data_IF_628244694630
#
_entry.id   IF_628244694630
#
_cell.length_a   1.000
_cell.length_b   1.000
_cell.length_c   1.000
_cell.angle_alpha   90.00
_cell.angle_beta   90.00
_cell.angle_gamma   90.00
#
_symmetry.space_group_name_H-M   'P 1'
#
loop_
_entity.id
_entity.type
_entity.pdbx_description
1 polymer ?
#
# COMPACT_ATOMS: atom_id res chain seq x y z
N UNK A 1 17.45 -12.21 13.33
CA UNK A 1 17.16 -13.21 11.93
C UNK A 1 18.50 -12.90 10.81
N UNK A 2 19.61 -11.47 11.36
CA UNK A 2 20.73 -10.93 10.54
C UNK A 2 20.51 -11.01 9.22
N UNK A 3 19.36 -10.98 8.24
CA UNK A 3 18.93 -10.28 7.00
C UNK A 3 19.35 -8.71 6.61
N UNK A 4 19.95 -8.75 6.26
CA UNK A 4 20.48 -7.22 5.40
C UNK A 4 19.94 -7.03 3.84
N UNK A 5 18.88 -5.89 3.59
CA UNK A 5 18.79 -5.85 2.12
C UNK A 5 19.28 -4.19 1.47
N UNK A 6 19.34 -4.01 0.16
CA UNK A 6 19.39 -2.51 0.29
C UNK A 6 18.50 -2.14 -1.23
N UNK A 7 17.38 -1.25 -0.88
CA UNK A 7 16.68 -1.34 -1.77
C UNK A 7 17.18 -0.24 -2.57
N UNK A 8 16.50 -0.21 -4.12
CA UNK A 8 16.78 0.58 -4.84
C UNK A 8 15.60 1.79 -5.31
N UNK A 9 15.97 2.66 -6.76
CA UNK A 9 14.52 3.15 -6.69
C UNK A 9 13.60 2.38 -7.72
N UNK A 10 12.14 2.01 -6.96
CA UNK A 10 10.74 1.40 -7.85
C UNK A 10 10.99 0.00 -7.26
N UNK A 11 11.64 -0.42 -5.99
CA UNK A 11 11.52 -1.67 -5.33
C UNK A 11 10.63 -1.26 -4.20
N UNK A 12 10.10 -3.01 -4.07
CA UNK A 12 9.60 -2.98 -3.00
C UNK A 12 9.34 -4.16 -1.65
N UNK A 13 9.32 -3.34 -0.45
CA UNK A 13 9.62 -4.38 0.62
C UNK A 13 7.95 -4.69 0.73
N UNK A 14 8.16 -5.66 1.25
CA UNK A 14 6.12 -5.94 1.64
C UNK A 14 6.96 -7.58 3.04
N UNK A 15 6.55 -6.50 3.94
CA UNK A 15 6.58 -7.74 5.62
C UNK A 15 5.49 -8.23 5.98
N UNK A 16 4.96 -9.01 6.64
CA UNK A 16 4.27 -9.88 7.37
C UNK A 16 4.65 -9.74 8.49
N UNK A 17 4.39 -8.84 9.51
CA UNK A 17 4.88 -8.99 10.78
C UNK A 17 4.58 -9.97 11.97
N UNK A 18 3.53 -10.29 11.48
CA UNK A 18 3.23 -11.88 12.85
C UNK A 18 3.19 -11.38 13.99
N UNK A 19 4.15 -12.41 14.46
CA UNK A 19 4.34 -12.29 15.88
C UNK A 19 5.55 -11.52 16.28
N UNK A 20 6.11 -10.66 15.48
CA UNK A 20 6.96 -9.91 15.44
C UNK A 20 8.42 -9.46 14.32
N UNK A 21 8.76 -7.99 13.94
CA UNK A 21 10.04 -8.39 13.26
C UNK A 21 10.80 -7.14 13.95
N UNK A 22 11.98 -7.31 14.25
CA UNK A 22 12.87 -6.13 14.87
C UNK A 22 13.54 -5.82 13.56
N UNK A 23 13.66 -4.38 13.14
CA UNK A 23 14.14 -4.38 11.53
C UNK A 23 14.72 -2.60 11.90
N UNK A 24 15.65 -2.13 11.31
CA UNK A 24 15.87 -0.84 11.05
C UNK A 24 15.87 -0.57 9.42
N UNK A 25 15.35 0.74 9.41
CA UNK A 25 15.33 1.46 7.53
C UNK A 25 16.63 2.47 8.01
N UNK A 26 17.62 2.44 6.87
CA UNK A 26 18.87 3.74 6.92
C UNK A 26 18.95 4.01 5.90
N UNK A 27 18.48 5.11 5.15
CA UNK A 27 19.19 5.71 3.99
C UNK A 27 20.25 5.78 3.55
N UNK A 28 20.59 4.76 2.30
CA UNK A 28 21.90 4.20 1.61
C UNK A 28 22.53 5.83 0.65
N UNK A 29 21.55 6.41 0.73
CA UNK A 29 21.89 7.52 -0.50
C UNK A 29 22.48 8.34 -0.15
N UNK A 30 23.92 8.73 -0.55
CA UNK A 30 24.55 9.91 -0.53
C UNK A 30 24.51 11.33 -1.42
N UNK A 31 23.77 11.13 -1.99
CA UNK A 31 22.65 12.49 -2.72
C UNK A 31 21.44 12.04 -3.27
N UNK A 32 20.56 13.23 -4.13
CA UNK A 32 19.32 12.76 -4.55
C UNK A 32 18.66 12.99 -3.47
N UNK A 33 17.19 12.47 -4.12
CA UNK A 33 15.94 12.61 -3.01
C UNK A 33 15.49 11.00 -2.55
N UNK A 34 15.45 10.93 -1.06
CA UNK A 34 14.60 9.58 -0.72
C UNK A 34 13.19 9.78 -1.41
N UNK A 35 12.34 9.55 -1.56
CA UNK A 35 10.66 9.14 -1.97
C UNK A 35 10.03 8.21 -1.48
N UNK A 36 9.30 7.58 -0.94
CA UNK A 36 8.89 6.39 -0.87
C UNK A 36 7.56 6.82 0.12
N UNK A 37 6.62 5.38 0.36
CA UNK A 37 5.41 5.49 0.58
C UNK A 37 5.60 4.33 1.88
N UNK A 38 5.46 4.08 2.70
CA UNK A 38 4.91 3.55 3.69
C UNK A 38 3.93 3.11 4.28
N UNK A 39 2.85 1.58 3.62
CA UNK A 39 1.75 1.25 4.17
C UNK A 39 1.47 0.46 5.15
N UNK A 40 0.76 0.39 6.03
CA UNK A 40 0.27 -0.19 7.01
C UNK A 40 -1.01 -0.88 6.58
N UNK A 41 -0.93 -2.30 7.00
CA UNK A 41 -2.33 -3.34 6.34
C UNK A 41 -2.05 -3.82 7.67
N UNK A 42 -3.61 -3.83 8.25
CA UNK A 42 -4.16 -4.80 9.35
C UNK A 42 -4.16 -5.99 9.45
N UNK A 43 -3.42 -6.92 9.93
CA UNK A 43 -3.85 -8.37 10.06
C UNK A 43 -5.07 -9.26 11.18
N UNK A 44 -5.97 -10.40 10.58
CA UNK A 44 -6.75 -10.63 11.35
C UNK A 44 -6.36 -11.09 12.50
N UNK A 45 -7.15 -10.90 13.80
CA UNK A 45 -6.73 -11.14 15.08
C UNK A 45 -6.13 -12.98 14.82
N UNK A 46 -6.77 -14.08 14.45
CA UNK A 46 -6.06 -15.13 14.41
C UNK A 46 -4.50 -15.37 13.99
N UNK A 47 -4.32 -13.80 13.10
CA UNK A 47 -2.75 -14.12 12.18
C UNK A 47 -1.58 -13.14 12.91
N UNK A 48 -2.34 -12.05 13.74
CA UNK A 48 -0.99 -11.51 14.48
C UNK A 48 -0.22 -12.26 15.10
N UNK A 49 -0.27 -13.43 15.46
CA UNK A 49 0.87 -14.81 15.93
C UNK A 49 1.34 -15.21 14.80
N UNK A 50 0.78 -15.38 14.14
CA UNK A 50 1.83 -16.22 12.95
C UNK A 50 3.32 -15.76 12.60
N UNK A 51 3.92 -16.69 12.08
CA UNK A 51 5.36 -16.76 11.62
C UNK A 51 5.20 -15.46 10.87
N UNK A 52 6.44 -14.08 10.95
CA UNK A 52 6.74 -13.13 10.37
C UNK A 52 7.04 -13.80 9.06
N UNK A 53 7.25 -13.26 7.85
CA UNK A 53 7.14 -13.70 6.31
C UNK A 53 7.75 -11.92 6.03
N UNK A 54 9.20 -12.32 5.15
CA UNK A 54 9.40 -11.30 4.06
C UNK A 54 9.53 -11.24 2.93
N UNK A 55 9.40 -10.16 2.05
CA UNK A 55 9.39 -10.15 0.75
C UNK A 55 10.01 -9.22 -0.04
N UNK A 56 11.13 -9.58 -0.54
CA UNK A 56 11.57 -8.42 -1.36
C UNK A 56 11.13 -8.58 -2.88
N UNK A 57 10.69 -6.97 -3.77
CA UNK A 57 9.95 -7.28 -4.77
C UNK A 57 11.10 -6.19 -5.95
N UNK A 58 11.87 -7.02 -6.28
CA UNK A 58 13.02 -5.99 -7.35
C UNK A 58 12.22 -5.30 -8.36
N UNK A 59 12.56 -3.85 -8.36
CA UNK A 59 11.61 -3.35 -9.81
C UNK A 59 11.78 -4.16 -10.93
N UNK A 60 12.79 -4.43 -11.53
CA UNK A 60 12.30 -4.92 -12.64
C UNK A 60 11.94 -6.38 -13.02
N UNK A 61 11.33 -6.78 -11.65
CA UNK A 61 10.48 -7.81 -11.72
C UNK A 61 9.02 -7.61 -11.54
N UNK A 62 8.82 -6.16 -11.24
CA UNK A 62 7.46 -5.62 -11.05
C UNK A 62 6.80 -6.30 -12.03
N UNK A 63 5.05 -6.46 -11.94
CA UNK A 63 4.15 -6.12 -13.04
C UNK A 63 3.58 -5.14 -13.03
N UNK A 64 4.16 -4.88 -14.91
CA UNK A 64 4.03 -3.64 -15.32
C UNK A 64 2.55 -3.41 -16.59
N UNK A 65 1.75 -3.18 -16.26
CA UNK A 65 0.99 -2.67 -17.65
C UNK A 65 1.38 -1.42 -18.02
N UNK A 66 1.67 -1.16 -19.62
CA UNK A 66 1.96 -0.14 -19.92
C UNK A 66 1.50 -0.06 -21.40
N UNK A 67 0.84 1.20 -21.83
CA UNK A 67 0.31 1.37 -23.39
C UNK A 67 1.06 2.98 -23.36
N UNK A 68 0.17 3.58 -24.79
CA UNK A 68 0.29 5.00 -24.95
C UNK A 68 0.24 5.97 -23.68
N UNK A 69 -1.08 5.71 -22.96
CA UNK A 69 -1.68 6.64 -22.28
C UNK A 69 -1.57 6.21 -20.69
N UNK A 70 -1.37 5.56 -20.34
CA UNK A 70 -0.61 4.87 -18.76
C UNK A 70 0.75 4.25 -18.75
N UNK A 71 0.81 3.79 -17.56
CA UNK A 71 2.17 2.80 -16.90
C UNK A 71 1.35 2.25 -15.57
N UNK A 72 1.23 1.46 -15.39
CA UNK A 72 0.46 0.70 -14.01
C UNK A 72 1.24 -0.64 -13.37
N UNK A 73 2.57 0.27 -12.37
CA UNK A 73 3.20 -0.77 -11.51
C UNK A 73 1.71 -1.66 -10.97
N UNK A 74 2.05 -2.83 -10.95
CA UNK A 74 0.67 -3.70 -10.25
C UNK A 74 1.72 -4.59 -8.70
N UNK A 75 1.62 -4.08 -7.67
CA UNK A 75 2.47 -4.51 -6.73
C UNK A 75 1.40 -5.47 -6.07
N UNK A 76 0.04 -5.48 -5.68
CA UNK A 76 -0.45 -6.54 -5.25
C UNK A 76 -2.17 -5.90 -6.33
N UNK A 77 -2.92 -7.50 -6.04
CA UNK A 77 -4.05 -7.35 -7.44
C UNK A 77 -3.27 -7.60 -8.76
N UNK A 78 -4.50 -7.57 -9.46
CA UNK A 78 -4.66 -7.49 -11.13
C UNK A 78 -5.18 -6.24 -11.73
N UNK A 79 -4.23 -6.07 -12.73
CA UNK A 79 -4.67 -5.33 -13.60
C UNK A 79 -4.82 -5.61 -15.01
N UNK A 80 -5.37 -5.72 -15.97
CA UNK A 80 -5.60 -6.79 -16.78
C UNK A 80 -5.31 -7.87 -17.23
N UNK A 81 -3.77 -8.49 -17.67
CA UNK A 81 -3.21 -9.01 -17.62
C UNK A 81 -1.70 -8.87 -16.35
N UNK A 82 -1.67 -7.81 -16.39
CA UNK A 82 -0.51 -7.94 -15.36
C UNK A 82 -0.84 -8.48 -13.91
N UNK A 83 -0.32 -9.22 -13.16
CA UNK A 83 -0.24 -9.21 -11.86
C UNK A 83 0.58 -9.14 -10.77
N UNK A 84 0.66 -8.65 -9.60
CA UNK A 84 1.48 -8.41 -8.29
C UNK A 84 2.03 -9.62 -7.58
N UNK A 85 3.09 -9.39 -7.45
CA UNK A 85 3.60 -10.87 -6.90
C UNK A 85 3.44 -11.17 -5.45
N UNK A 86 2.55 -9.89 -4.89
CA UNK A 86 2.06 -9.85 -3.43
C UNK A 86 0.86 -10.68 -3.00
N UNK A 87 0.78 -12.45 -3.27
CA UNK A 87 -0.09 -12.91 -3.38
C UNK A 87 -0.56 -13.40 -2.05
N UNK A 88 -1.99 -13.95 -1.68
CA UNK A 88 -2.17 -14.75 -0.71
C UNK A 88 -2.63 -14.13 0.73
N UNK A 89 -3.00 -12.59 0.41
CA UNK A 89 -3.17 -12.31 1.95
C UNK A 89 -5.05 -12.26 2.42
N UNK A 90 -5.17 -11.98 3.61
CA UNK A 90 -6.65 -12.28 3.48
C UNK A 90 -7.56 -10.98 3.17
N UNK A 91 -6.84 -9.62 3.86
CA UNK A 91 -7.91 -8.69 3.14
C UNK A 91 -7.54 -8.21 1.58
N UNK A 92 -7.02 -9.25 0.41
CA UNK A 92 -6.99 -9.21 -0.84
C UNK A 92 -6.51 -7.57 -1.30
N UNK A 93 -5.49 -7.18 -1.08
CA UNK A 93 -4.78 -5.94 -1.54
C UNK A 93 -5.33 -5.75 -3.06
N UNK A 94 -5.47 -4.70 -3.16
CA UNK A 94 -5.10 -3.95 -4.88
C UNK A 94 -4.36 -3.01 -4.55
N UNK A 95 -2.82 -2.81 -4.71
CA UNK A 95 -2.37 -1.72 -4.63
C UNK A 95 -1.71 -1.61 -6.66
N UNK A 96 -1.82 -0.36 -6.68
CA UNK A 96 -1.01 0.20 -7.82
C UNK A 96 -0.44 1.86 -8.05
N UNK A 97 0.74 1.49 -8.50
CA UNK A 97 1.42 3.12 -9.01
C UNK A 97 0.97 2.75 -10.50
N UNK A 98 0.24 4.23 -10.57
CA UNK A 98 -0.18 4.54 -11.71
C UNK A 98 0.24 6.04 -12.21
N UNK A 99 1.22 5.69 -13.16
CA UNK A 99 1.20 7.16 -14.15
C UNK A 99 0.60 7.29 -15.13
N UNK A 100 -0.19 8.71 -15.44
CA UNK A 100 -1.01 8.80 -16.57
C UNK A 100 -1.18 10.16 -17.08
N UNK A 101 -1.21 10.08 -18.39
CA UNK A 101 -0.94 11.44 -19.19
C UNK A 101 -1.96 12.09 -19.14
N UNK A 102 -1.73 13.38 -18.74
CA UNK A 102 -3.22 14.46 -19.44
C UNK A 102 -4.03 14.12 -20.40
N UNK A 103 -5.11 14.57 -20.23
CA UNK A 103 -6.66 14.14 -20.70
C UNK A 103 -7.21 12.58 -20.81
N UNK A 104 -5.87 11.80 -20.14
CA UNK A 104 -6.23 9.84 -20.34
C UNK A 104 -7.32 9.28 -19.21
N UNK A 105 -7.56 8.36 -19.18
CA UNK A 105 -8.36 7.87 -18.11
C UNK A 105 -8.11 6.51 -17.56
N UNK A 106 -8.13 5.90 -16.37
CA UNK A 106 -7.39 5.10 -15.56
C UNK A 106 -9.15 4.31 -15.15
N UNK A 107 -9.53 3.36 -15.63
CA UNK A 107 -10.62 2.67 -15.18
C UNK A 107 -10.00 1.38 -14.49
N UNK A 108 -11.44 1.26 -13.24
CA UNK A 108 -10.49 -0.54 -12.85
C UNK A 108 -11.99 -0.16 -11.85
N UNK A 109 -12.07 -1.64 -12.04
CA UNK A 109 -13.81 -2.88 -11.31
C UNK A 109 -13.02 -2.65 -9.72
N UNK A 110 -13.28 -1.99 -8.91
CA UNK A 110 -13.15 -2.60 -7.22
C UNK A 110 -14.64 -3.71 -6.95
N UNK A 111 -13.66 -4.50 -5.89
CA UNK A 111 -14.47 -5.41 -5.33
C UNK A 111 -15.61 -4.23 -4.77
N UNK A 112 -16.53 -4.63 -4.25
CA UNK A 112 -17.75 -3.73 -4.22
C UNK A 112 -17.61 -3.61 -2.19
N UNK A 113 -17.09 -4.62 -1.56
CA UNK A 113 -17.23 -4.58 0.02
C UNK A 113 -15.66 -3.67 0.46
N UNK A 114 -15.07 -3.94 -0.45
CA UNK A 114 -13.63 -3.30 0.01
C UNK A 114 -13.58 -1.81 0.24
N UNK A 115 -12.66 -1.10 1.39
CA UNK A 115 -12.33 0.30 1.37
C UNK A 115 -11.09 0.48 0.33
N UNK A 116 -11.42 1.41 -0.17
CA UNK A 116 -10.48 1.90 -1.15
C UNK A 116 -10.43 3.97 -0.69
N UNK A 117 -8.48 3.92 -1.06
CA UNK A 117 -8.37 5.38 -1.31
C UNK A 117 -7.00 5.28 -2.18
N UNK A 118 -7.12 6.84 -3.04
CA UNK A 118 -5.83 7.40 -4.07
C UNK A 118 -5.32 7.89 -2.77
N UNK A 119 -3.77 8.11 -3.65
CA UNK A 119 -2.99 8.89 -2.86
C UNK A 119 -2.79 9.80 -4.11
N UNK A 120 -3.13 10.78 -4.10
CA UNK A 120 -2.55 11.69 -5.62
C UNK A 120 -1.11 12.27 -5.32
N UNK A 121 0.43 11.57 -5.78
CA UNK A 121 1.54 12.15 -5.82
C UNK A 121 2.02 13.65 -6.43
N UNK A 122 1.54 13.53 -7.78
CA UNK A 122 1.47 14.94 -8.20
C UNK A 122 0.44 14.90 -9.45
N UNK A 123 0.44 15.81 -9.83
CA UNK A 123 -0.25 16.49 -11.01
C UNK A 123 -2.02 16.68 -10.50
N UNK A 124 -2.81 17.24 -11.19
CA UNK A 124 -4.63 17.29 -10.99
C UNK A 124 -5.26 15.65 -11.56
N UNK A 125 -6.22 15.64 -10.83
CA UNK A 125 -6.74 14.66 -11.33
C UNK A 125 -8.48 14.99 -11.24
N UNK A 126 -9.35 14.41 -12.01
CA UNK A 126 -10.69 14.52 -11.59
C UNK A 126 -11.20 13.07 -11.38
N UNK A 127 -12.17 12.78 -10.46
CA UNK A 127 -12.72 11.26 -9.87
C UNK A 127 -14.71 11.52 -10.34
N UNK A 128 -14.93 10.22 -10.84
CA UNK A 128 -15.87 9.93 -10.72
C UNK A 128 -16.40 11.45 -12.36
N UNK A 129 -17.86 11.52 -12.30
CA UNK A 129 -18.45 12.72 -13.58
C UNK A 129 -18.79 13.70 -12.90
N UNK A 130 -18.85 13.84 -11.67
CA UNK A 130 -19.07 15.08 -11.17
C UNK A 130 -18.41 16.38 -11.40
N UNK A 131 -18.37 17.41 -11.85
CA UNK A 131 -17.46 18.54 -12.04
C UNK A 131 -16.65 19.25 -10.93
N UNK A 132 -16.88 19.35 -9.70
CA UNK A 132 -16.63 19.52 -8.53
C UNK A 132 -15.31 18.63 -8.12
N UNK A 133 -14.78 17.72 -8.23
CA UNK A 133 -14.21 16.61 -8.01
C UNK A 133 -12.85 17.11 -8.28
N UNK A 134 -12.30 17.80 -8.95
CA UNK A 134 -10.88 17.69 -9.27
C UNK A 134 -9.82 18.14 -7.87
N UNK A 135 -8.80 17.45 -7.80
CA UNK A 135 -8.16 16.60 -6.82
C UNK A 135 -6.71 17.30 -7.20
N UNK A 136 -5.84 18.05 -6.21
CA UNK A 136 -4.55 18.31 -6.63
C UNK A 136 -3.66 17.66 -5.72
N UNK A 137 -2.04 17.62 -5.97
CA UNK A 137 -1.20 16.99 -5.72
C UNK A 137 -0.77 16.73 -4.42
N UNK A 138 -0.25 15.83 -3.78
CA UNK A 138 -0.59 15.63 -2.38
C UNK A 138 -1.13 15.32 -1.24
N UNK A 139 -2.32 14.43 -1.58
CA UNK A 139 -4.25 14.79 -1.60
C UNK A 139 -4.29 12.97 -1.42
N UNK A 140 -4.69 12.48 -0.31
CA UNK A 140 -5.49 11.42 -0.08
C UNK A 140 -6.72 11.46 -0.17
N UNK A 141 -7.51 11.06 -0.78
CA UNK A 141 -8.77 10.72 -1.46
C UNK A 141 -9.21 9.21 -0.88
N UNK A 142 -10.26 9.50 0.31
CA UNK A 142 -11.19 8.15 0.25
C UNK A 142 -12.57 8.08 -0.52
N UNK A 143 -12.65 7.08 -0.79
CA UNK A 143 -13.47 6.58 -1.99
C UNK A 143 -14.76 5.97 -1.22
N UNK A 144 -15.71 6.46 -1.39
CA UNK A 144 -16.98 5.82 -0.89
C UNK A 144 -17.33 4.59 -1.45
N UNK A 145 -18.06 3.72 -1.10
CA UNK A 145 -18.50 2.20 -1.66
C UNK A 145 -18.84 2.43 -3.34
N UNK A 146 -18.70 1.53 -4.06
CA UNK A 146 -18.69 1.38 -5.74
C UNK A 146 -17.88 0.75 -6.10
N UNK A 147 -18.35 0.05 -7.40
CA UNK A 147 -17.25 -0.66 -7.67
C UNK A 147 -16.85 -0.02 -9.17
N UNK A 148 -17.18 0.83 -9.70
CA UNK A 148 -16.46 1.24 -11.13
C UNK A 148 -15.85 2.59 -10.83
N UNK A 149 -14.54 2.84 -10.26
CA UNK A 149 -13.04 3.80 -10.03
C UNK A 149 -12.65 4.39 -11.47
N UNK A 150 -13.64 5.80 -11.80
CA UNK A 150 -13.02 5.87 -13.30
C UNK A 150 -11.89 7.56 -12.37
N UNK A 151 -11.20 7.21 -12.82
CA UNK A 151 -9.88 8.31 -12.87
C UNK A 151 -9.78 9.34 -13.64
N UNK A 152 -9.91 10.44 -14.29
CA UNK A 152 -9.12 11.65 -15.21
C UNK A 152 -8.34 12.59 -15.01
N UNK A 153 -7.34 12.14 -15.70
CA UNK A 153 -6.22 13.36 -15.71
C UNK A 153 -6.14 14.40 -16.11
N UNK A 154 -5.87 15.83 -15.23
CA UNK A 154 -6.11 16.97 -15.91
C UNK A 154 -5.12 17.52 -16.40
N UNK A 155 -3.62 16.73 -15.86
CA UNK A 155 -2.16 16.75 -16.15
C UNK A 155 -1.66 15.78 -15.95
N UNK A 156 -0.37 15.59 -16.55
CA UNK A 156 0.16 14.05 -15.81
C UNK A 156 0.47 13.92 -14.63
N UNK A 157 0.38 12.89 -14.37
CA UNK A 157 -0.22 12.83 -12.98
C UNK A 157 -0.13 11.45 -12.67
N UNK A 158 0.94 11.34 -10.90
CA UNK A 158 0.95 9.69 -10.97
C UNK A 158 0.48 9.91 -9.35
N UNK A 159 -0.62 8.64 -8.76
CA UNK A 159 -1.09 8.56 -8.05
C UNK A 159 -1.15 6.79 -7.75
N UNK A 160 -1.43 6.64 -6.45
CA UNK A 160 -1.48 5.07 -5.98
C UNK A 160 -3.20 4.91 -5.73
N UNK A 161 -3.53 3.52 -5.93
CA UNK A 161 -4.81 2.96 -5.55
C UNK A 161 -4.48 1.90 -4.72
N UNK A 162 -5.25 2.16 -4.21
CA UNK A 162 -4.74 1.37 -2.63
C UNK A 162 -6.26 0.74 -2.53
N UNK A 163 -6.54 -0.56 -2.25
CA UNK A 163 -8.04 -1.44 -1.77
C UNK A 163 -7.70 -2.58 -1.02
N UNK A 164 -8.49 -2.89 -0.41
CA UNK A 164 -8.48 -3.62 0.87
C UNK A 164 -9.83 -4.10 1.30
N UNK A 165 -10.21 -5.60 1.50
CA UNK A 165 -11.39 -6.23 2.73
C UNK A 165 -11.00 -5.46 3.49
N UNK A 166 -12.16 -4.86 4.03
CA UNK A 166 -12.09 -4.27 5.51
C UNK A 166 -12.22 -5.67 6.69
N UNK A 167 -11.37 -6.38 7.60
CA UNK A 167 -11.49 -7.05 8.65
C UNK A 167 -12.58 -7.11 9.36
N UNK A 168 -13.23 -6.18 9.51
CA UNK A 168 -14.33 -5.78 10.78
C UNK A 168 -14.21 -6.26 12.15
N UNK A 169 -12.66 -6.27 12.26
CA UNK A 169 -12.26 -6.34 14.01
C UNK A 169 -12.01 -5.24 14.65
N UNK A 170 -12.02 -5.34 16.02
CA UNK A 170 -11.03 -3.92 16.86
C UNK A 170 -10.06 -3.78 16.58
N UNK A 171 -9.38 -2.83 16.91
CA UNK A 171 -8.46 -2.33 16.36
C UNK A 171 -7.76 -1.34 17.64
N UNK A 172 -6.60 -1.96 18.53
CA UNK A 172 -5.42 -1.09 19.49
C UNK A 172 -4.59 -0.80 19.01
N UNK A 173 -3.97 0.21 19.06
CA UNK A 173 -2.42 0.88 18.53
C UNK A 173 -2.13 1.08 19.81
N UNK A 174 -0.23 0.74 19.66
CA UNK A 174 0.30 1.31 20.71
C UNK A 174 1.85 1.45 20.28
N UNK A 175 2.59 2.66 20.00
CA UNK A 175 3.88 2.49 19.42
C UNK A 175 3.74 1.97 17.97
N UNK A 176 4.82 1.17 17.66
CA UNK A 176 4.86 -0.10 16.40
C UNK A 176 3.96 -1.18 16.39
N UNK A 177 3.20 -1.55 17.32
CA UNK A 177 2.32 -2.39 17.32
C UNK A 177 0.57 -2.12 17.06
N UNK A 178 -0.16 -2.88 17.06
CA UNK A 178 -1.27 -3.15 15.95
C UNK A 178 -2.10 -4.34 16.50
N UNK A 179 -2.60 -4.84 17.56
CA UNK A 179 -3.43 -5.42 18.11
C UNK A 179 -4.95 -5.62 18.25
N UNK A 180 -5.69 -5.94 18.67
CA UNK A 180 -7.20 -5.85 19.05
C UNK A 180 -8.13 -5.39 20.19
N UNK A 181 -7.22 -5.91 21.00
CA UNK A 181 -7.30 -5.06 22.58
C UNK A 181 -6.12 -4.25 23.53
N UNK A 182 -6.20 -3.30 24.01
CA UNK A 182 -5.63 -2.34 24.99
C UNK A 182 -4.33 -3.29 25.94
N UNK A 183 -5.31 -4.81 26.52
CA UNK A 183 -4.67 -5.78 27.43
C UNK A 183 -3.36 -6.13 26.26
N UNK A 184 -3.59 -6.41 25.20
CA UNK A 184 -2.49 -7.53 24.02
C UNK A 184 -1.24 -6.24 23.69
N UNK A 185 -1.69 -5.06 23.54
CA UNK A 185 -0.67 -4.08 23.71
C UNK A 185 0.28 -3.92 24.98
N UNK A 186 -0.58 -3.86 26.10
CA UNK A 186 0.45 -3.68 27.44
C UNK A 186 1.32 -5.29 27.44
N UNK A 187 0.89 -6.16 27.13
CA UNK A 187 1.91 -7.44 27.35
C UNK A 187 3.01 -7.32 26.06
N UNK A 188 2.65 -6.92 24.92
CA UNK A 188 3.35 -6.78 24.58
C UNK A 188 4.89 -5.86 24.90
N UNK A 189 4.52 -4.76 25.11
CA UNK A 189 5.87 -3.22 26.24
C UNK A 189 6.15 -4.41 27.06
N UNK A 190 5.26 -5.11 28.22
CA UNK A 190 5.75 -5.28 29.38
C UNK A 190 6.84 -7.07 28.72
N UNK A 191 6.58 -7.78 27.31
CA UNK A 191 7.34 -8.67 27.04
C UNK A 191 8.73 -8.11 26.52
N UNK A 192 8.55 -6.91 25.88
CA UNK A 192 9.87 -6.52 25.07
C UNK A 192 10.96 -5.66 25.82
N UNK A 193 10.29 -4.74 27.17
CA UNK A 193 11.04 -4.48 28.28
C UNK A 193 11.99 -5.79 29.22
N UNK A 194 11.67 -6.91 28.87
CA UNK A 194 12.04 -7.99 29.76
C UNK A 194 13.33 -8.74 28.91
N UNK A 195 13.48 -8.08 27.53
CA UNK A 195 14.50 -8.74 26.16
C UNK A 195 15.40 -7.59 26.38
N UNK A 196 15.33 -6.50 26.77
CA UNK A 196 16.21 -5.28 27.10
C UNK A 196 17.33 -5.04 28.64
N UNK A 197 17.44 -6.78 29.32
CA UNK A 197 18.15 -6.99 30.28
C UNK A 197 19.39 -7.61 30.09
#
# INVERSE_FOLDING_TARGET
>A
TGGEGRMTAGDVQWMKTGSGIIHSEMPAMKEGKLHGFQLWINMPAKLKMSKPEYIYIDANKMSVHKDDDKQIKVIAGKFEKAEGPVKGHNVEPTYFDVELKKDKEFNYNLPPAHNTFIYLINGEIKIGEKKHDKVKDSTLILLSKGEDLKVTAQTNTKFLVISGKPINEEIARGGPFVMNTKAEICLLYTSDAADDV
#
